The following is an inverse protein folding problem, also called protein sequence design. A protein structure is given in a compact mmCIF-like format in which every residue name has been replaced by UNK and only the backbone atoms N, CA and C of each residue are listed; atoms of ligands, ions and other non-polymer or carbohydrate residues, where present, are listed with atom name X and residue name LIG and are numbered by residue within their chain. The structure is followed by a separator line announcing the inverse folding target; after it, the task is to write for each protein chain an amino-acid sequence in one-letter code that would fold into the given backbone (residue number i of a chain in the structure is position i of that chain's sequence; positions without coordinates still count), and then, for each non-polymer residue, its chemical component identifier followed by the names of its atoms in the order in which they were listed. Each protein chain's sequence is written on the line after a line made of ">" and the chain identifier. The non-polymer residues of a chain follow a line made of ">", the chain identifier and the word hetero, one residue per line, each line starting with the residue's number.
data_IF_352398369335
#
_entry.id   IF_352398369335
#
_cell.length_a   1.000
_cell.length_b   1.000
_cell.length_c   1.000
_cell.angle_alpha   90.00
_cell.angle_beta   90.00
_cell.angle_gamma   90.00
#
_symmetry.space_group_name_H-M   'P 1'
#
loop_
_entity.id
_entity.type
_entity.pdbx_description
1 polymer ?
#
# COMPACT_ATOMS: atom_id res chain seq x y z
N UNK A 1 -5.80 -5.08 9.25
CA UNK A 1 -4.87 -4.47 8.39
C UNK A 1 -3.43 -5.17 7.72
N UNK A 2 -3.11 -5.13 6.37
CA UNK A 2 -2.60 -4.88 5.44
C UNK A 2 -1.87 -4.07 4.99
N UNK A 3 -0.63 -4.21 3.82
CA UNK A 3 -0.21 -2.68 3.07
C UNK A 3 -0.90 -1.45 2.99
N UNK A 4 -2.30 -1.50 2.62
CA UNK A 4 -3.23 -1.02 1.31
C UNK A 4 -4.35 -0.56 2.62
N UNK A 5 -4.68 -1.58 3.72
CA UNK A 5 -5.85 -1.14 5.12
C UNK A 5 -5.41 -0.73 6.45
N UNK A 6 -6.03 0.48 6.60
CA UNK A 6 -6.22 0.37 8.00
C UNK A 6 -7.55 -0.01 8.97
N UNK A 7 -6.91 -0.26 10.07
CA UNK A 7 -8.56 -0.74 10.98
C UNK A 7 -8.78 0.02 11.76
N UNK A 8 -9.98 0.79 11.77
CA UNK A 8 -10.83 1.46 12.61
C UNK A 8 -11.37 0.91 13.78
N UNK A 9 -11.21 0.49 14.60
CA UNK A 9 -11.59 -0.07 16.10
C UNK A 9 -13.15 0.54 17.05
N UNK A 10 -12.44 1.84 16.76
CA UNK A 10 -13.71 2.20 17.37
C UNK A 10 -15.22 2.58 16.53
N UNK A 11 -14.67 2.15 15.22
CA UNK A 11 -16.19 1.75 14.41
C UNK A 11 -16.15 0.31 13.75
N UNK A 12 -15.49 -0.65 14.77
CA UNK A 12 -15.01 -1.75 14.15
C UNK A 12 -15.03 -1.92 12.52
N UNK A 13 -14.62 -0.69 11.83
CA UNK A 13 -14.03 -1.23 10.54
C UNK A 13 -13.09 -0.95 9.32
N UNK A 14 -12.85 -1.99 8.25
CA UNK A 14 -11.80 -1.51 7.43
C UNK A 14 -12.17 -0.59 6.67
N UNK A 15 -10.81 0.04 6.45
CA UNK A 15 -10.80 1.22 5.38
C UNK A 15 -9.38 0.78 4.75
N UNK A 16 -9.68 1.14 3.20
CA UNK A 16 -8.82 1.05 2.12
C UNK A 16 -8.10 2.36 2.24
N UNK A 17 -6.12 2.67 1.63
CA UNK A 17 -6.15 3.68 0.77
C UNK A 17 -6.21 3.62 -0.28
N UNK A 18 -6.80 5.24 -0.40
CA UNK A 18 -7.27 5.30 -1.89
C UNK A 18 -6.32 5.52 -2.94
N UNK A 19 -6.66 4.85 -4.50
CA UNK A 19 -5.73 4.60 -5.29
C UNK A 19 -4.56 4.41 -5.12
N UNK A 20 -4.11 3.37 -4.23
CA UNK A 20 -3.13 2.95 -3.83
C UNK A 20 -3.25 1.25 -3.83
N UNK A 21 -2.20 0.26 -4.61
CA UNK A 21 -2.33 -1.05 -4.55
C UNK A 21 -1.06 -1.32 -3.40
N UNK A 22 -1.31 -1.98 -2.53
CA UNK A 22 0.36 -2.26 -2.14
C UNK A 22 0.37 -4.30 -1.89
N UNK A 23 1.28 -4.78 -2.35
CA UNK A 23 1.65 -5.74 -2.59
C UNK A 23 0.82 -6.77 -1.22
N UNK A 24 -0.34 -7.68 -1.16
CA UNK A 24 -0.62 -8.76 -0.42
C UNK A 24 0.13 -9.95 0.26
N UNK A 25 1.07 -10.34 -0.92
CA UNK A 25 1.38 -11.25 -0.71
C UNK A 25 3.00 -10.96 -0.83
N UNK A 26 3.92 -11.71 -0.10
CA UNK A 26 5.36 -11.99 -0.77
C UNK A 26 5.50 -12.03 -2.77
N UNK A 27 6.28 -11.10 -2.84
CA UNK A 27 6.45 -11.20 -4.94
C UNK A 27 7.58 -11.97 -4.91
N UNK A 28 7.93 -12.94 -5.80
CA UNK A 28 9.02 -13.49 -6.77
C UNK A 28 8.97 -11.99 -7.47
N UNK A 29 10.82 -11.80 -7.00
CA UNK A 29 11.70 -11.18 -7.80
C UNK A 29 12.34 -12.29 -8.56
N UNK A 30 11.45 -12.46 -9.76
CA UNK A 30 12.29 -13.37 -11.22
C UNK A 30 12.59 -12.58 -11.99
N UNK A 31 14.11 -12.58 -12.56
CA UNK A 31 14.21 -11.77 -13.75
C UNK A 31 13.48 -12.73 -14.80
N UNK A 32 13.20 -12.19 -15.89
CA UNK A 32 12.31 -13.01 -16.80
C UNK A 32 13.56 -13.35 -17.44
N UNK A 33 14.75 -13.26 -17.80
CA UNK A 33 16.12 -13.25 -18.54
C UNK A 33 16.89 -14.87 -17.19
N UNK A 34 16.16 -15.22 -16.63
CA UNK A 34 16.72 -16.18 -15.78
C UNK A 34 17.02 -17.25 -16.70
N UNK A 35 18.01 -17.49 -17.43
CA UNK A 35 18.56 -18.57 -18.35
C UNK A 35 19.31 -19.35 -18.12
N UNK A 36 19.96 -19.37 -16.92
CA UNK A 36 21.05 -20.31 -16.00
C UNK A 36 20.31 -21.44 -14.73
N UNK A 37 19.39 -21.37 -14.75
CA UNK A 37 18.23 -21.81 -13.76
C UNK A 37 19.04 -22.99 -12.73
N UNK A 38 19.72 -24.02 -13.61
CA UNK A 38 20.87 -25.00 -12.99
C UNK A 38 21.72 -24.54 -12.09
N UNK A 39 22.56 -23.17 -12.63
CA UNK A 39 23.75 -22.76 -11.54
C UNK A 39 23.04 -21.32 -11.10
N UNK A 40 22.16 -21.11 -11.43
CA UNK A 40 22.27 -19.60 -10.33
C UNK A 40 20.27 -19.65 -9.69
N UNK A 41 20.32 -20.39 -8.38
CA UNK A 41 18.92 -19.93 -7.64
C UNK A 41 18.04 -19.15 -7.65
N UNK A 42 16.58 -19.23 -7.83
CA UNK A 42 15.95 -18.01 -7.92
C UNK A 42 16.20 -17.49 -6.33
N UNK A 43 15.87 -16.28 -6.54
CA UNK A 43 16.08 -15.35 -5.38
C UNK A 43 14.94 -15.15 -4.73
N UNK A 44 15.01 -15.07 -3.65
CA UNK A 44 14.13 -15.38 -2.28
C UNK A 44 12.94 -14.52 -2.95
N UNK A 45 11.38 -14.53 -2.41
CA UNK A 45 10.53 -13.98 -2.67
C UNK A 45 10.74 -12.65 -1.60
N UNK A 46 10.38 -11.42 -2.69
CA UNK A 46 10.30 -10.69 -1.54
C UNK A 46 9.20 -9.91 -0.81
N UNK A 47 9.53 -9.99 0.42
CA UNK A 47 8.42 -9.95 1.59
C UNK A 47 7.83 -8.37 1.62
N UNK A 48 7.24 -8.00 0.18
CA UNK A 48 7.08 -6.57 0.06
C UNK A 48 5.52 -6.55 0.67
N UNK A 49 4.55 -7.17 1.26
CA UNK A 49 3.45 -7.21 1.72
C UNK A 49 3.73 -7.17 3.36
N UNK A 50 4.26 -8.03 3.57
CA UNK A 50 4.58 -7.96 5.54
C UNK A 50 5.52 -6.45 5.51
N UNK A 51 6.51 -5.78 4.44
CA UNK A 51 7.06 -5.05 4.63
C UNK A 51 6.17 -3.80 4.72
N UNK A 52 5.27 -3.28 3.54
CA UNK A 52 4.33 -2.54 3.13
C UNK A 52 3.37 -2.78 4.42
N UNK A 53 3.09 -3.66 5.12
CA UNK A 53 2.42 -3.59 6.26
C UNK A 53 2.93 -3.05 7.57
N UNK A 54 3.98 -3.55 7.71
CA UNK A 54 4.97 -3.20 8.87
C UNK A 54 5.27 -1.91 8.57
N UNK A 55 5.94 -1.20 7.81
CA UNK A 55 5.85 0.53 7.43
C UNK A 55 4.71 1.16 7.66
N UNK A 56 3.36 0.93 7.72
CA UNK A 56 2.26 1.71 7.26
C UNK A 56 2.40 1.79 9.04
N UNK A 57 1.96 0.42 9.78
CA UNK A 57 1.96 0.48 11.38
C UNK A 57 3.11 1.35 12.23
N UNK A 58 4.29 1.54 11.40
CA UNK A 58 5.40 2.10 12.16
C UNK A 58 4.86 3.54 11.96
N UNK A 59 4.80 4.24 10.57
CA UNK A 59 4.05 5.42 10.42
C UNK A 59 2.95 5.83 11.18
N UNK A 60 2.06 4.91 11.27
CA UNK A 60 0.61 5.68 12.33
C UNK A 60 1.14 5.31 13.37
N UNK A 61 1.77 4.47 13.80
CA UNK A 61 2.14 4.01 15.82
C UNK A 61 1.14 4.06 16.93
N UNK A 62 1.08 5.34 17.62
CA UNK A 62 0.24 5.27 18.13
C UNK A 62 -0.07 7.02 17.98
N UNK A 63 -0.69 7.45 16.93
CA UNK A 63 -1.47 8.53 16.36
C UNK A 63 -2.45 8.10 16.09
N UNK A 64 -3.15 9.83 15.96
CA UNK A 64 -4.76 9.64 15.35
C UNK A 64 -4.40 9.91 13.99
N UNK A 65 -5.56 8.82 13.29
CA UNK A 65 -5.14 9.02 12.30
C UNK A 65 -6.98 9.57 11.66
N UNK A 66 -7.05 10.69 10.60
CA UNK A 66 -8.16 10.98 10.11
C UNK A 66 -7.95 10.46 8.69
N UNK A 67 -9.30 9.53 8.29
CA UNK A 67 -9.51 9.17 6.73
C UNK A 67 -10.63 9.90 6.47
N UNK A 68 -10.84 10.40 5.26
CA UNK A 68 -12.37 11.00 4.21
C UNK A 68 -12.18 10.03 3.55
N UNK A 69 -13.84 8.95 3.79
CA UNK A 69 -14.00 8.32 2.54
C UNK A 69 -14.29 9.20 1.08
N UNK A 70 -13.98 8.41 0.11
CA UNK A 70 -13.68 9.60 -1.32
C UNK A 70 -14.53 8.43 -2.25
N UNK A 71 -14.68 6.93 -1.95
CA UNK A 71 -15.24 6.06 -2.70
C UNK A 71 -15.72 5.00 -1.69
N UNK A 72 -16.57 3.85 -2.32
CA UNK A 72 -16.58 2.36 -2.01
C UNK A 72 -16.40 1.50 -2.85
N UNK A 73 -15.41 0.51 -2.79
CA UNK A 73 -15.09 -0.78 -3.36
C UNK A 73 -16.28 -1.27 -3.70
N UNK A 74 -15.86 -2.44 -4.62
CA UNK A 74 -17.04 -3.58 -5.02
C UNK A 74 -17.38 -4.59 -3.84
N UNK A 75 -16.51 -4.71 -2.94
CA UNK A 75 -16.45 -5.15 -1.86
C UNK A 75 -16.99 -4.59 -1.23
N UNK A 76 -17.71 -3.66 -1.15
CA UNK A 76 -18.25 -2.55 0.50
C UNK A 76 -17.16 -1.75 1.36
N UNK A 77 -15.82 -2.06 1.07
CA UNK A 77 -14.71 -1.69 1.49
C UNK A 77 -14.31 0.24 0.97
N UNK A 78 -14.76 0.87 2.51
CA UNK A 78 -14.15 2.12 2.00
C UNK A 78 -13.44 2.45 1.53
N UNK A 79 -12.42 3.01 0.50
CA UNK A 79 -11.77 3.57 0.05
C UNK A 79 -11.33 5.30 0.43
N UNK A 80 -10.32 5.75 1.08
CA UNK A 80 -10.19 7.29 1.86
C UNK A 80 -8.72 7.26 1.68
N UNK A 81 -8.93 8.91 1.77
CA UNK A 81 -7.30 9.69 2.06
C UNK A 81 -7.73 9.46 3.19
N UNK A 82 -6.33 9.22 3.87
CA UNK A 82 -6.34 8.82 5.38
C UNK A 82 -4.62 9.52 5.68
N UNK A 83 -4.80 10.62 6.99
CA UNK A 83 -3.79 11.53 7.05
C UNK A 83 -3.22 11.48 8.90
N UNK A 84 -2.15 11.25 8.83
CA UNK A 84 -1.32 11.06 10.15
C UNK A 84 -0.93 12.07 10.29
N UNK A 85 -0.13 13.20 11.35
CA UNK A 85 -0.18 14.37 11.94
C UNK A 85 0.41 15.07 10.74
N UNK A 86 -0.44 15.37 9.42
CA UNK A 86 -0.78 16.18 8.50
C UNK A 86 -0.18 15.36 6.89
N UNK A 87 0.02 14.26 7.30
CA UNK A 87 0.62 13.57 6.19
C UNK A 87 -0.11 12.58 5.63
N UNK A 88 -0.01 12.60 4.53
CA UNK A 88 -1.14 11.31 3.75
C UNK A 88 -0.26 10.15 3.68
N UNK A 89 -1.05 8.77 4.19
CA UNK A 89 -0.74 7.81 4.26
C UNK A 89 -0.22 7.26 2.81
N UNK A 90 -0.92 7.23 2.00
CA UNK A 90 -0.90 6.83 0.67
C UNK A 90 -0.03 6.90 0.20
N UNK A 91 0.58 8.33 -0.21
CA UNK A 91 1.21 9.13 -0.34
C UNK A 91 2.84 8.68 0.56
N UNK A 92 3.23 9.03 1.37
CA UNK A 92 3.83 8.00 1.92
C UNK A 92 4.55 7.02 1.63
N UNK A 93 3.35 5.87 1.22
CA UNK A 93 3.37 4.70 0.98
C UNK A 93 4.03 4.80 -0.58
N UNK A 94 3.58 5.41 -1.40
CA UNK A 94 3.97 5.28 -2.84
C UNK A 94 5.61 6.24 -2.69
N UNK A 95 5.94 6.83 -1.90
CA UNK A 95 6.86 7.35 -1.73
C UNK A 95 8.65 6.35 -1.21
N UNK A 96 7.65 5.39 -0.28
CA UNK A 96 9.04 4.75 -0.13
C UNK A 96 9.13 3.28 -1.01
N UNK A 97 8.03 3.33 -2.25
CA UNK A 97 8.30 1.95 -2.62
C UNK A 97 7.28 0.91 -2.55
N UNK A 98 6.87 1.32 -1.34
CA UNK A 98 5.65 -0.21 -0.70
C UNK A 98 4.40 -0.21 -1.16
N UNK A 99 3.78 0.82 -1.87
CA UNK A 99 2.27 0.83 -2.80
C UNK A 99 2.63 1.73 -4.38
N UNK A 100 2.30 0.78 -5.10
CA UNK A 100 1.88 1.51 -6.69
C UNK A 100 0.63 2.12 -6.68
N UNK A 101 0.34 3.26 -7.75
CA UNK A 101 -0.70 3.99 -8.13
C UNK A 101 -1.77 2.58 -8.82
N UNK A 102 -2.96 2.89 -8.73
CA UNK A 102 -3.33 1.83 -8.75
C UNK A 102 -5.12 2.48 -9.34
N UNK A 103 -5.20 3.56 -9.85
CA UNK A 103 -6.05 3.97 -11.05
C UNK A 103 -5.65 4.85 -11.95
N UNK A 104 -5.66 5.36 -12.71
CA UNK A 104 -4.81 6.36 -14.15
C UNK A 104 -5.88 7.73 -13.72
N UNK A 105 -6.85 7.45 -12.65
CA UNK A 105 -7.47 9.05 -12.56
C UNK A 105 -7.33 8.79 -11.02
N UNK A 106 -6.12 9.00 -10.20
CA UNK A 106 -6.49 9.36 -8.77
C UNK A 106 -6.41 10.67 -8.52
N UNK A 107 -7.21 10.50 -6.83
CA UNK A 107 -8.42 11.36 -6.14
C UNK A 107 -7.11 12.70 -6.25
N UNK A 108 -6.01 12.46 -5.76
CA UNK A 108 -4.68 13.66 -6.28
C UNK A 108 -3.54 13.36 -7.02
N UNK A 109 -3.07 14.55 -7.82
CA UNK A 109 -2.56 14.50 -8.79
C UNK A 109 -1.16 14.24 -7.74
N UNK A 110 -0.43 14.62 -7.26
CA UNK A 110 0.70 14.06 -6.38
C UNK A 110 0.76 12.52 -6.38
N UNK A 111 0.11 11.83 -6.30
CA UNK A 111 0.02 10.20 -6.56
C UNK A 111 1.29 9.80 -7.77
N UNK A 112 0.40 10.72 -8.91
CA UNK A 112 0.98 10.38 -9.93
C UNK A 112 2.82 11.00 -9.70
N UNK A 113 3.06 11.49 -9.24
CA UNK A 113 4.59 12.20 -9.25
C UNK A 113 5.66 11.54 -8.91
N UNK A 114 4.79 10.45 -8.03
CA UNK A 114 6.02 9.33 -7.54
C UNK A 114 5.61 7.59 -8.36
N UNK A 115 5.17 7.70 -9.51
CA UNK A 115 4.72 6.52 -10.20
C UNK A 115 6.22 6.45 -11.41
N UNK A 116 7.17 6.22 -11.22
CA UNK A 116 8.13 5.45 -12.30
C UNK A 116 8.36 4.02 -12.51
#
# INVERSE_FOLDING_TARGET
>A
MNGRTLWYPQFAQQVRLADIDACELPQWALNPKWEDRERVKAPPPVPCGPFAKAWLKRTVGNKSVECTVLAYGDDGLPSARCVVTGRDLALEMLRVGWARVATPYPYSGQYIAYQH
#
